data_IF_299517260416
#
_entry.id   IF_299517260416
#
_cell.length_a   1.000
_cell.length_b   1.000
_cell.length_c   1.000
_cell.angle_alpha   90.00
_cell.angle_beta   90.00
_cell.angle_gamma   90.00
#
_symmetry.space_group_name_H-M   'P 1'
#
loop_
_entity.id
_entity.type
_entity.pdbx_description
1 polymer ?
#
# COMPACT_ATOMS: atom_id res chain seq x y z
N UNK A 1 -16.01 5.63 -0.44
CA UNK A 1 -15.13 4.93 -0.57
C UNK A 1 -13.84 5.90 -1.55
N UNK A 2 -12.82 5.60 -0.70
CA UNK A 2 -12.16 6.34 -1.25
C UNK A 2 -11.07 5.88 -1.66
N UNK A 3 -9.85 6.24 -2.04
CA UNK A 3 -8.36 6.22 -3.03
C UNK A 3 -7.05 7.03 -2.72
N UNK A 4 -6.56 5.88 -2.80
CA UNK A 4 -5.48 6.41 -2.65
C UNK A 4 -4.19 5.28 -3.86
N UNK A 5 -2.79 6.17 -4.12
CA UNK A 5 -2.14 5.43 -5.56
C UNK A 5 -1.28 4.68 -4.65
N UNK A 6 -0.40 4.09 -5.11
CA UNK A 6 0.27 3.25 -5.14
C UNK A 6 1.73 3.72 -4.37
N UNK A 7 1.73 4.94 -4.89
CA UNK A 7 2.64 5.66 -4.79
C UNK A 7 2.37 6.24 -3.33
N UNK A 8 1.35 6.52 -3.09
CA UNK A 8 0.58 7.08 -1.50
C UNK A 8 1.40 5.85 -0.63
N UNK A 9 0.99 4.75 -1.28
CA UNK A 9 1.90 3.89 -0.15
C UNK A 9 2.96 3.37 -0.02
N UNK A 10 4.06 3.97 -0.85
CA UNK A 10 5.61 3.95 -1.11
C UNK A 10 6.36 2.56 -1.97
N UNK A 11 5.29 2.87 -3.14
CA UNK A 11 5.45 2.01 -4.63
C UNK A 11 5.38 3.32 -5.41
N UNK A 12 5.95 2.61 -6.84
CA UNK A 12 6.93 3.48 -7.80
C UNK A 12 5.81 3.75 -8.67
N UNK A 13 4.81 3.27 -8.33
CA UNK A 13 3.19 3.81 -9.37
C UNK A 13 2.31 4.59 -9.46
N UNK A 14 1.27 5.26 -10.15
CA UNK A 14 0.45 5.64 -9.70
C UNK A 14 -0.52 5.07 -9.71
N UNK A 15 -0.87 3.64 -10.00
CA UNK A 15 -2.26 2.71 -9.82
C UNK A 15 -2.73 3.44 -8.69
N UNK A 16 -4.18 3.45 -8.92
CA UNK A 16 -5.13 3.81 -7.55
C UNK A 16 -5.84 2.53 -7.33
N UNK A 17 -5.81 2.65 -5.89
CA UNK A 17 -6.61 1.85 -4.66
C UNK A 17 -7.68 2.24 -4.67
N UNK A 18 -9.15 1.52 -4.61
CA UNK A 18 -10.05 1.72 -4.02
C UNK A 18 -10.13 1.09 -3.06
N UNK A 19 -10.97 1.65 -1.91
CA UNK A 19 -11.26 0.76 -0.42
C UNK A 19 -12.34 1.50 0.42
N UNK A 20 -13.39 0.84 0.71
CA UNK A 20 -14.26 1.25 1.83
C UNK A 20 -13.27 1.78 3.39
N UNK A 21 -12.21 1.00 3.43
CA UNK A 21 -10.91 1.48 4.74
C UNK A 21 -9.81 1.33 3.79
N UNK A 22 -9.00 1.97 4.71
CA UNK A 22 -7.52 1.98 4.71
C UNK A 22 -6.52 0.62 4.37
N UNK A 23 -7.27 -0.54 5.46
CA UNK A 23 -7.03 -1.48 5.44
C UNK A 23 -7.43 -2.47 4.03
N UNK A 24 -8.20 -1.97 3.30
CA UNK A 24 -8.50 -2.75 1.91
C UNK A 24 -8.05 -2.05 1.27
N UNK A 25 -7.28 -0.91 1.26
CA UNK A 25 -6.30 -0.24 0.40
C UNK A 25 -4.94 -0.91 0.37
N UNK A 26 -4.77 -0.96 1.87
CA UNK A 26 -3.47 -2.01 2.37
C UNK A 26 -3.69 -3.28 1.50
N UNK A 27 -4.07 -4.05 1.90
CA UNK A 27 -4.80 -5.36 1.26
C UNK A 27 -4.35 -5.43 -0.33
N UNK A 28 -5.22 -4.58 -1.26
CA UNK A 28 -5.28 -4.37 -2.37
C UNK A 28 -3.43 -3.92 -3.35
N UNK A 29 -3.09 -2.59 -2.43
CA UNK A 29 -1.84 -2.52 -2.88
C UNK A 29 -0.52 -3.76 -2.29
N UNK A 30 -0.60 -4.82 -1.34
CA UNK A 30 0.21 -5.93 -1.39
C UNK A 30 -0.12 -6.61 -2.73
N UNK A 31 -1.41 -7.07 -2.64
CA UNK A 31 -1.65 -7.53 -3.84
C UNK A 31 -1.26 -7.41 -5.36
N UNK A 32 -1.42 -6.17 -5.62
CA UNK A 32 -0.63 -5.64 -6.50
C UNK A 32 0.83 -5.45 -6.82
N UNK A 33 1.49 -5.07 -5.75
CA UNK A 33 2.97 -5.58 -5.81
C UNK A 33 2.90 -6.94 -5.75
N UNK A 34 2.05 -8.22 -5.23
CA UNK A 34 2.63 -9.16 -5.71
C UNK A 34 2.32 -9.66 -7.05
N UNK A 35 1.44 -9.35 -7.83
CA UNK A 35 1.22 -9.51 -9.01
C UNK A 35 2.21 -8.96 -10.30
N UNK A 36 2.64 -7.46 -10.12
CA UNK A 36 3.56 -7.02 -10.48
C UNK A 36 4.93 -7.34 -10.50
N UNK A 37 5.15 -8.52 -9.45
CA UNK A 37 6.93 -8.61 -8.77
C UNK A 37 6.56 -10.01 -9.61
N UNK A 38 5.39 -10.74 -9.61
CA UNK A 38 5.21 -12.27 -10.14
C UNK A 38 5.37 -11.86 -11.97
N UNK A 39 4.78 -11.46 -12.27
CA UNK A 39 5.07 -11.07 -13.86
C UNK A 39 6.34 -10.76 -14.12
N UNK A 40 7.38 -10.18 -13.29
CA UNK A 40 8.45 -10.07 -13.74
C UNK A 40 8.75 -8.17 -13.59
N UNK A 41 8.02 -7.86 -13.20
CA UNK A 41 8.22 -5.92 -12.91
C UNK A 41 9.28 -5.89 -11.54
N UNK A 42 10.48 -5.47 -11.84
CA UNK A 42 11.73 -5.19 -11.25
C UNK A 42 11.04 -3.81 -10.44
N UNK A 43 10.90 -2.90 -10.94
CA UNK A 43 10.69 -1.50 -10.47
C UNK A 43 9.16 -1.39 -9.33
N UNK A 44 8.93 -2.98 -8.81
CA UNK A 44 7.87 -3.16 -7.92
C UNK A 44 8.56 -3.75 -6.52
N UNK A 45 9.73 -4.53 -6.93
CA UNK A 45 10.26 -5.44 -6.17
C UNK A 45 10.55 -4.64 -4.76
N UNK A 46 11.55 -3.06 -5.22
CA UNK A 46 11.73 -2.61 -3.71
C UNK A 46 10.14 -2.47 -2.74
N UNK A 47 9.47 -2.02 -3.28
CA UNK A 47 8.05 -1.83 -2.46
C UNK A 47 7.28 -3.30 -1.89
N UNK A 48 7.66 -4.49 -2.52
CA UNK A 48 7.04 -5.72 -2.30
C UNK A 48 7.76 -6.05 -1.43
N UNK A 49 9.74 -5.48 -1.11
CA UNK A 49 10.10 -6.19 -0.12
C UNK A 49 9.84 -5.44 1.29
N UNK A 50 9.94 -4.38 1.13
CA UNK A 50 9.22 -3.37 2.07
C UNK A 50 8.25 -3.32 2.54
N UNK A 51 6.91 -3.63 2.11
CA UNK A 51 6.18 -4.56 2.55
C UNK A 51 5.70 -5.51 3.20
N UNK A 52 6.72 -6.92 2.66
CA UNK A 52 6.91 -7.93 3.33
C UNK A 52 7.85 -7.51 4.62
N UNK A 53 8.51 -6.52 4.61
CA UNK A 53 9.47 -6.33 5.92
C UNK A 53 8.48 -5.88 7.07
N UNK A 54 7.48 -5.06 6.68
CA UNK A 54 6.65 -4.62 7.41
C UNK A 54 5.43 -6.22 7.99
N UNK A 55 5.22 -7.21 7.70
CA UNK A 55 4.64 -7.80 7.67
C UNK A 55 5.62 -8.79 9.07
N UNK A 56 6.73 -8.75 8.39
CA UNK A 56 7.46 -9.83 9.61
C UNK A 56 8.22 -8.89 11.08
N UNK A 57 8.11 -7.41 10.65
CA UNK A 57 8.39 -6.29 11.86
C UNK A 57 6.67 -5.38 12.49
N UNK A 58 5.87 -5.99 12.89
CA UNK A 58 4.64 -5.55 13.53
C UNK A 58 4.77 -4.36 14.04
N UNK A 59 5.87 -4.67 15.06
CA UNK A 59 5.21 -3.22 15.86
C UNK A 59 6.84 -2.04 15.42
N UNK A 60 7.47 -2.62 14.72
CA UNK A 60 7.97 -1.07 13.65
C UNK A 60 7.45 -0.69 12.86
N UNK A 61 6.15 -1.69 12.23
CA UNK A 61 5.41 -1.11 11.01
C UNK A 61 4.31 -0.14 11.54
N UNK A 62 4.01 -0.41 12.63
CA UNK A 62 2.81 0.11 13.27
C UNK A 62 2.55 1.98 13.06
N UNK A 63 3.76 2.29 12.96
CA UNK A 63 4.43 3.89 12.37
C UNK A 63 3.67 4.05 11.07
N UNK A 64 3.97 3.84 10.34
CA UNK A 64 3.50 3.51 8.91
C UNK A 64 1.86 2.93 8.70
N UNK A 65 1.55 1.93 9.34
CA UNK A 65 0.17 1.50 9.58
C UNK A 65 -0.74 2.59 10.06
N UNK A 66 -0.30 3.44 10.98
CA UNK A 66 -0.92 4.63 11.45
C UNK A 66 -0.62 5.97 10.37
N UNK A 67 0.28 6.14 10.09
CA UNK A 67 -0.03 7.67 9.33
C UNK A 67 -0.87 6.72 7.57
N UNK A 68 -0.78 5.70 6.81
CA UNK A 68 -1.76 5.20 6.31
C UNK A 68 -3.00 5.53 6.45
N UNK A 69 -3.54 5.49 7.70
CA UNK A 69 -5.03 5.67 8.07
C UNK A 69 -5.58 6.83 8.46
N UNK A 70 -4.02 7.46 9.01
CA UNK A 70 -4.43 8.93 9.12
C UNK A 70 -4.25 9.35 7.88
N UNK A 71 -3.45 9.68 6.50
CA UNK A 71 -3.94 9.99 5.38
C UNK A 71 -5.17 9.32 4.66
N UNK A 72 -5.63 8.52 4.84
CA UNK A 72 -6.73 7.92 4.26
C UNK A 72 -7.93 8.66 5.10
N UNK A 73 -8.25 8.89 6.08
CA UNK A 73 -9.67 9.17 6.84
C UNK A 73 -9.25 10.86 6.27
N UNK A 74 -8.10 11.61 5.84
CA UNK A 74 -8.03 13.15 5.73
C UNK A 74 -8.26 13.11 4.33
N UNK A 75 -8.58 12.00 3.32
CA UNK A 75 -9.18 11.90 2.27
C UNK A 75 -10.35 11.83 2.12
N UNK A 76 -11.04 12.96 1.02
CA UNK A 76 -12.52 12.92 0.87
C UNK A 76 -12.97 11.53 0.13
N UNK A 77 -14.14 11.27 0.67
CA UNK A 77 -14.82 9.87 -0.34
C UNK A 77 -15.02 10.76 -1.48
N UNK A 78 -14.90 10.16 -2.39
CA UNK A 78 -15.34 9.87 -3.84
C UNK A 78 -16.46 9.58 -4.18
#
# INVERSE_FOLDING_TARGET
>A
MKTMTCQDLGGPCGFVHRGDSADDIIKAQDQHLKDLVKGGDDAHVPAREDMKGRWRHPIKSMGWYNDVKKRFAELPDS
#
